data_IF_484816237740
#
_entry.id   IF_484816237740
#
_cell.length_a   1.000
_cell.length_b   1.000
_cell.length_c   1.000
_cell.angle_alpha   90.00
_cell.angle_beta   90.00
_cell.angle_gamma   90.00
#
_symmetry.space_group_name_H-M   'P 1'
#
loop_
_entity.id
_entity.type
_entity.pdbx_description
1 polymer ?
#
# COMPACT_ATOMS: atom_id res chain seq x y z
N UNK A 1 -74.14 1.18 -2.35
CA UNK A 1 -73.05 0.07 -2.21
C UNK A 1 -72.00 -0.54 -2.88
N UNK A 2 -71.23 0.41 -3.12
CA UNK A 2 -70.43 -0.02 -4.66
C UNK A 2 -69.26 -1.63 -4.29
N UNK A 3 -69.61 -2.34 -4.79
CA UNK A 3 -68.82 -3.52 -4.69
C UNK A 3 -67.84 -3.20 -5.96
N UNK A 4 -66.19 -3.13 -5.19
CA UNK A 4 -65.15 -2.83 -6.42
C UNK A 4 -65.22 -4.38 -6.66
N UNK A 5 -64.75 -4.70 -7.31
CA UNK A 5 -64.23 -5.52 -8.54
C UNK A 5 -63.29 -6.68 -8.14
N UNK A 6 -63.12 -7.74 -7.48
CA UNK A 6 -61.79 -8.30 -6.83
C UNK A 6 -61.40 -9.04 -7.96
N UNK A 7 -62.03 -8.85 -9.03
CA UNK A 7 -61.03 -9.38 -10.52
C UNK A 7 -60.03 -8.75 -11.38
N UNK A 8 -60.12 -7.56 -10.93
CA UNK A 8 -58.49 -6.77 -11.75
C UNK A 8 -57.22 -6.80 -10.72
N UNK A 9 -57.32 -7.46 -9.55
CA UNK A 9 -55.75 -7.33 -8.59
C UNK A 9 -55.10 -8.76 -8.98
N UNK A 10 -56.42 -9.55 -9.64
CA UNK A 10 -54.88 -10.94 -9.86
C UNK A 10 -53.76 -10.99 -11.27
N UNK A 11 -54.82 -10.71 -11.94
CA UNK A 11 -54.04 -10.36 -13.40
C UNK A 11 -52.49 -9.09 -13.39
N UNK A 12 -52.83 -8.05 -12.37
CA UNK A 12 -51.63 -7.30 -11.98
C UNK A 12 -50.38 -8.04 -11.02
N UNK A 13 -50.81 -8.92 -10.66
CA UNK A 13 -49.98 -9.52 -9.59
C UNK A 13 -49.20 -10.50 -10.18
N UNK A 14 -50.15 -11.21 -11.23
CA UNK A 14 -48.93 -12.35 -12.18
C UNK A 14 -48.12 -11.54 -13.35
N UNK A 15 -48.36 -10.43 -13.34
CA UNK A 15 -47.52 -9.26 -14.42
C UNK A 15 -46.59 -8.92 -13.57
N UNK A 16 -46.90 -8.61 -12.11
CA UNK A 16 -45.39 -7.80 -11.97
C UNK A 16 -44.63 -9.24 -11.63
N UNK A 17 -45.26 -10.49 -10.83
CA UNK A 17 -44.05 -11.25 -10.67
C UNK A 17 -43.28 -12.13 -11.63
N UNK A 18 -43.78 -11.89 -13.16
CA UNK A 18 -43.52 -12.40 -14.10
C UNK A 18 -42.46 -11.34 -14.60
N UNK A 19 -42.76 -10.27 -14.24
CA UNK A 19 -41.68 -8.78 -14.89
C UNK A 19 -40.42 -9.33 -13.54
N UNK A 20 -40.72 -9.05 -12.43
CA UNK A 20 -39.62 -9.59 -11.69
C UNK A 20 -39.02 -10.63 -11.50
N UNK A 21 -39.37 -12.01 -12.07
CA UNK A 21 -38.86 -13.26 -12.41
C UNK A 21 -37.40 -12.69 -14.03
N UNK A 22 -38.34 -11.93 -14.66
CA UNK A 22 -37.40 -11.73 -16.23
C UNK A 22 -36.65 -10.68 -15.32
N UNK A 23 -36.67 -9.80 -14.69
CA UNK A 23 -35.39 -9.10 -14.53
C UNK A 23 -34.36 -9.55 -13.80
N UNK A 24 -34.72 -10.71 -13.28
CA UNK A 24 -33.57 -11.52 -12.06
C UNK A 24 -32.68 -12.59 -13.30
N UNK A 25 -33.72 -12.91 -13.84
CA UNK A 25 -32.71 -13.70 -15.19
C UNK A 25 -31.46 -12.62 -16.05
N UNK A 26 -32.60 -11.51 -16.73
CA UNK A 26 -31.66 -11.29 -17.31
C UNK A 26 -30.40 -10.22 -16.58
N UNK A 27 -30.45 -9.97 -15.47
CA UNK A 27 -29.32 -8.96 -14.20
C UNK A 27 -28.40 -10.48 -13.97
N UNK A 28 -28.98 -11.62 -14.03
CA UNK A 28 -28.08 -13.00 -13.68
C UNK A 28 -27.46 -13.09 -15.09
N UNK A 29 -27.82 -13.10 -16.09
CA UNK A 29 -26.97 -13.29 -17.54
C UNK A 29 -26.06 -12.04 -17.91
N UNK A 30 -26.29 -11.08 -17.65
CA UNK A 30 -25.66 -9.80 -17.54
C UNK A 30 -24.26 -9.81 -16.67
N UNK A 31 -24.44 -10.45 -15.46
CA UNK A 31 -23.11 -10.73 -14.35
C UNK A 31 -22.57 -11.61 -15.07
N UNK A 32 -22.79 -13.24 -15.73
CA UNK A 32 -22.24 -13.55 -16.05
C UNK A 32 -21.16 -13.65 -17.48
N UNK A 33 -22.22 -12.51 -17.98
CA UNK A 33 -21.51 -11.93 -19.62
C UNK A 33 -19.91 -11.31 -18.55
N UNK A 34 -20.11 -10.54 -17.79
CA UNK A 34 -19.54 -9.49 -17.63
C UNK A 34 -18.41 -10.16 -17.02
N UNK A 35 -18.59 -11.43 -16.16
CA UNK A 35 -17.40 -12.13 -15.78
C UNK A 35 -16.39 -12.88 -17.07
N UNK A 36 -17.33 -12.57 -17.99
CA UNK A 36 -16.23 -13.43 -19.06
C UNK A 36 -14.82 -12.92 -19.80
N UNK A 37 -14.65 -11.27 -19.87
CA UNK A 37 -14.28 -10.93 -20.39
C UNK A 37 -12.88 -10.36 -19.56
N UNK A 38 -12.56 -11.21 -18.49
CA UNK A 38 -10.99 -10.81 -17.68
C UNK A 38 -10.38 -12.04 -17.76
N UNK A 39 -9.89 -12.52 -19.15
CA UNK A 39 -8.83 -13.46 -19.66
C UNK A 39 -7.94 -12.33 -19.93
N UNK A 40 -7.13 -11.31 -18.65
CA UNK A 40 -6.22 -10.41 -18.95
C UNK A 40 -4.91 -10.82 -19.60
N UNK A 41 -4.53 -10.58 -21.47
CA UNK A 41 -3.08 -11.03 -21.77
C UNK A 41 -2.32 -11.61 -20.84
N UNK A 42 -1.45 -12.27 -21.01
CA UNK A 42 -0.23 -12.37 -19.89
C UNK A 42 0.79 -12.21 -20.98
N UNK A 43 0.88 -10.77 -20.73
CA UNK A 43 1.70 -10.21 -21.54
C UNK A 43 3.30 -10.97 -20.76
N UNK A 44 4.27 -11.66 -21.49
CA UNK A 44 5.64 -11.85 -20.90
C UNK A 44 6.12 -10.40 -20.84
N UNK A 45 6.28 -10.46 -19.28
CA UNK A 45 6.87 -9.59 -18.89
C UNK A 45 8.01 -9.32 -19.42
N UNK A 46 8.54 -7.80 -20.00
CA UNK A 46 9.77 -7.94 -20.89
C UNK A 46 10.75 -7.82 -19.74
N UNK A 47 11.73 -9.22 -20.41
CA UNK A 47 12.57 -9.78 -19.39
C UNK A 47 13.54 -8.84 -19.65
N UNK A 48 13.65 -7.70 -18.88
CA UNK A 48 14.80 -7.37 -18.94
C UNK A 48 16.44 -7.68 -18.88
N UNK A 49 17.06 -8.26 -20.21
CA UNK A 49 18.27 -8.96 -20.12
C UNK A 49 18.85 -8.07 -19.57
N UNK A 50 19.08 -8.19 -18.12
CA UNK A 50 20.24 -7.81 -17.00
C UNK A 50 21.95 -8.66 -17.51
N UNK A 51 22.75 -7.77 -17.83
CA UNK A 51 24.02 -8.67 -17.88
C UNK A 51 24.06 -9.37 -16.31
N UNK A 52 24.49 -10.64 -16.17
CA UNK A 52 24.43 -11.69 -15.25
C UNK A 52 25.38 -11.61 -14.17
N UNK A 53 26.29 -10.41 -14.73
CA UNK A 53 27.43 -9.94 -13.88
C UNK A 53 27.29 -8.81 -12.50
N UNK A 54 26.43 -8.01 -13.41
CA UNK A 54 25.62 -6.64 -12.60
C UNK A 54 24.76 -6.87 -12.02
N UNK A 55 24.79 -6.01 -10.51
CA UNK A 55 23.52 -6.15 -9.74
C UNK A 55 22.29 -5.62 -10.52
N UNK A 56 21.34 -5.93 -10.66
CA UNK A 56 19.80 -5.06 -11.46
C UNK A 56 19.11 -4.91 -10.07
N UNK A 57 19.44 -4.00 -9.81
CA UNK A 57 18.78 -3.11 -8.52
C UNK A 57 17.22 -3.13 -8.79
N UNK A 58 16.65 -2.78 -10.01
CA UNK A 58 15.10 -2.68 -10.45
C UNK A 58 14.59 -3.80 -10.97
N UNK A 59 15.21 -5.02 -11.38
CA UNK A 59 14.82 -6.31 -11.62
C UNK A 59 15.14 -7.39 -10.96
N UNK A 60 14.10 -8.18 -10.10
CA UNK A 60 13.83 -8.97 -9.28
C UNK A 60 12.32 -9.45 -8.79
N UNK A 61 12.22 -9.85 -7.45
CA UNK A 61 10.95 -10.62 -7.48
C UNK A 61 10.86 -10.45 -5.45
N UNK A 62 9.79 -9.98 -5.21
CA UNK A 62 9.14 -9.60 -4.16
C UNK A 62 9.37 -11.46 -2.62
N UNK A 63 9.87 -11.15 -1.75
CA UNK A 63 10.31 -12.55 -0.88
C UNK A 63 10.25 -12.55 0.56
N UNK A 64 9.42 -13.43 0.95
CA UNK A 64 9.05 -13.25 1.68
C UNK A 64 10.05 -13.29 3.14
N UNK A 65 10.00 -12.79 4.20
CA UNK A 65 11.35 -12.61 5.08
C UNK A 65 11.03 -12.16 6.74
N UNK A 66 10.85 -13.15 7.39
CA UNK A 66 10.26 -12.76 8.31
C UNK A 66 10.56 -12.06 9.60
N UNK A 67 11.71 -11.27 9.33
CA UNK A 67 12.77 -10.27 10.06
C UNK A 67 11.83 -8.88 9.40
N UNK A 68 10.73 -9.20 8.63
CA UNK A 68 10.38 -7.56 8.40
C UNK A 68 9.31 -7.42 9.13
N UNK A 69 8.68 -6.19 9.09
CA UNK A 69 8.78 -5.42 9.06
C UNK A 69 10.50 -4.58 9.55
N UNK A 70 10.91 -3.59 9.10
CA UNK A 70 12.55 -3.08 9.01
C UNK A 70 11.91 -1.81 10.63
N UNK A 71 10.42 -1.68 10.95
CA UNK A 71 9.99 -0.74 11.67
C UNK A 71 8.77 -0.76 12.19
N UNK A 72 7.86 -0.58 13.54
CA UNK A 72 6.51 -0.84 13.85
C UNK A 72 5.73 0.36 13.06
N UNK A 73 4.93 0.34 12.70
CA UNK A 73 4.02 0.89 11.61
C UNK A 73 3.37 1.61 12.86
N UNK A 74 2.61 1.13 13.77
CA UNK A 74 1.59 1.27 14.37
C UNK A 74 2.49 2.64 15.48
N UNK A 75 4.19 2.99 15.84
CA UNK A 75 4.65 2.91 16.65
C UNK A 75 5.43 4.14 16.41
N UNK A 76 5.72 4.64 14.90
CA UNK A 76 5.81 5.68 14.25
C UNK A 76 5.38 7.13 14.32
N UNK A 77 5.91 7.68 14.75
CA UNK A 77 5.22 9.64 15.19
C UNK A 77 5.46 9.87 13.99
N UNK A 78 6.30 9.38 13.00
CA UNK A 78 6.47 10.45 11.78
C UNK A 78 5.24 10.00 10.71
N UNK A 79 4.44 8.86 10.65
CA UNK A 79 3.54 8.74 9.50
C UNK A 79 2.52 9.25 9.82
N UNK A 80 1.80 9.64 8.53
CA UNK A 80 0.87 10.32 9.01
C UNK A 80 -0.41 9.12 8.80
N UNK A 81 -1.66 9.43 9.08
CA UNK A 81 -2.80 8.65 9.64
C UNK A 81 -3.15 8.08 8.49
N UNK A 82 -3.21 8.84 6.89
CA UNK A 82 -3.27 8.30 5.62
C UNK A 82 -2.34 7.39 5.30
N UNK A 83 -1.22 7.00 6.13
CA UNK A 83 -0.70 6.14 5.62
C UNK A 83 -0.13 4.98 6.43
N UNK A 84 -1.12 4.56 7.47
CA UNK A 84 -1.33 3.81 8.62
C UNK A 84 -1.95 3.07 8.58
N UNK A 85 -2.24 1.31 7.47
CA UNK A 85 -2.97 0.73 7.31
C UNK A 85 -3.95 0.40 8.52
N UNK A 86 -2.82 -0.03 9.39
CA UNK A 86 -3.09 -1.15 10.35
C UNK A 86 -4.32 0.44 11.52
N UNK A 87 -3.73 1.52 11.97
CA UNK A 87 -4.82 2.12 12.29
C UNK A 87 -6.40 2.37 11.88
N UNK A 88 -5.64 2.52 10.78
CA UNK A 88 -7.05 2.53 9.45
C UNK A 88 -7.95 1.18 9.32
N UNK A 89 -7.96 0.18 10.73
CA UNK A 89 -8.66 -0.97 10.66
C UNK A 89 -8.25 -2.58 10.19
N UNK A 90 -7.16 -1.97 9.02
CA UNK A 90 -6.50 -3.56 8.09
C UNK A 90 -6.46 -4.49 8.73
N UNK A 91 -7.02 -5.92 8.63
CA UNK A 91 -6.67 -6.79 9.67
C UNK A 91 -5.18 -7.96 9.37
N UNK A 92 -4.84 -7.59 8.55
CA UNK A 92 -3.65 -8.75 7.97
C UNK A 92 -2.73 -8.04 8.03
N UNK A 93 -1.49 -8.45 8.21
CA UNK A 93 -0.05 -7.79 8.59
C UNK A 93 1.12 -8.77 7.49
N UNK A 94 0.23 -9.99 6.56
CA UNK A 94 1.29 -10.55 5.56
C UNK A 94 2.10 -9.61 5.27
N UNK A 95 1.50 -8.62 4.37
CA UNK A 95 2.12 -7.46 3.40
C UNK A 95 3.22 -6.96 3.72
N UNK A 96 3.55 -6.64 5.52
CA UNK A 96 4.89 -6.16 5.68
C UNK A 96 5.63 -7.36 5.93
N UNK A 97 5.64 -8.50 5.43
CA UNK A 97 7.00 -9.87 5.95
C UNK A 97 7.42 -9.67 3.89
N UNK A 98 7.56 -8.68 3.00
CA UNK A 98 8.36 -8.74 1.97
C UNK A 98 9.35 -8.07 1.57
N UNK A 99 10.35 -8.25 1.36
CA UNK A 99 12.10 -7.65 0.91
C UNK A 99 11.58 -7.77 -0.56
N UNK A 100 12.54 -6.67 -0.99
CA UNK A 100 12.39 -6.87 -2.56
C UNK A 100 13.92 -7.63 -2.88
N UNK A 101 14.06 -8.94 -3.60
CA UNK A 101 15.04 -9.38 -3.28
C UNK A 101 15.62 -9.02 -5.39
N UNK A 102 16.65 -7.85 -5.84
CA UNK A 102 16.89 -7.82 -6.82
C UNK A 102 17.51 -9.37 -8.11
N UNK A 103 17.71 -9.50 -9.12
CA UNK A 103 18.88 -10.28 -9.99
C UNK A 103 20.04 -9.80 -9.04
N UNK A 104 20.93 -10.89 -9.46
CA UNK A 104 22.48 -11.28 -9.31
C UNK A 104 22.65 -10.71 -8.37
N UNK A 105 22.40 -10.20 -7.30
CA UNK A 105 22.66 -9.34 -5.88
C UNK A 105 22.36 -9.70 -4.89
N UNK A 106 22.44 -9.34 -3.70
CA UNK A 106 21.36 -9.47 -2.37
C UNK A 106 21.89 -8.12 -1.93
N UNK A 107 20.55 -7.02 -1.53
CA UNK A 107 20.58 -6.11 -0.99
C UNK A 107 21.29 -6.28 0.45
N UNK A 108 22.10 -5.37 0.83
CA UNK A 108 21.95 -5.62 2.54
C UNK A 108 21.26 -4.86 3.04
N UNK A 109 20.81 -5.69 4.95
CA UNK A 109 19.80 -5.19 5.52
C UNK A 109 19.70 -3.21 5.68
N UNK A 110 18.80 -2.57 5.50
CA UNK A 110 19.14 -1.45 6.00
C UNK A 110 19.61 -1.28 7.58
N UNK A 111 20.18 -0.27 8.11
CA UNK A 111 20.82 0.40 9.12
C UNK A 111 20.76 1.75 9.52
N UNK A 112 20.12 1.74 9.91
CA UNK A 112 19.44 3.58 10.21
C UNK A 112 20.75 4.09 10.81
N UNK A 113 21.46 3.62 11.74
CA UNK A 113 22.48 4.24 12.22
C UNK A 113 23.96 4.42 11.66
N UNK A 114 24.10 3.76 10.61
CA UNK A 114 25.02 3.38 9.04
C UNK A 114 24.64 4.75 8.64
N UNK A 115 23.11 4.61 8.12
CA UNK A 115 22.82 6.00 7.26
C UNK A 115 23.03 7.22 7.33
N UNK A 116 22.42 7.42 9.37
CA UNK A 116 23.09 8.52 9.88
C UNK A 116 24.48 9.13 10.23
N UNK A 117 25.24 8.05 10.16
CA UNK A 117 26.87 8.25 10.08
C UNK A 117 27.06 9.31 9.09
N UNK A 118 26.69 8.23 7.82
CA UNK A 118 27.00 8.59 6.31
C UNK A 118 26.35 10.29 5.96
N UNK A 119 24.97 10.29 6.65
CA UNK A 119 24.78 11.80 6.20
C UNK A 119 24.41 12.81 7.47
N UNK A 120 25.68 12.46 8.19
CA UNK A 120 26.02 13.84 9.21
C UNK A 120 26.32 14.73 8.37
N UNK A 121 26.22 16.16 9.04
CA UNK A 121 26.29 17.42 8.26
C UNK A 121 25.87 17.30 6.75
N UNK A 122 25.00 16.97 6.09
CA UNK A 122 23.78 16.44 4.91
C UNK A 122 22.44 16.57 5.53
N UNK A 123 21.95 17.61 4.17
CA UNK A 123 20.71 17.27 4.44
C UNK A 123 20.27 16.29 3.13
N UNK A 124 18.85 15.77 3.04
CA UNK A 124 17.67 15.10 1.98
C UNK A 124 17.27 15.72 1.91
N UNK A 125 16.34 16.03 0.81
CA UNK A 125 14.80 16.56 0.52
C UNK A 125 14.16 15.88 -0.44
N UNK A 126 13.25 14.91 0.29
CA UNK A 126 12.00 15.03 -1.24
C UNK A 126 11.43 15.69 -1.67
N UNK A 127 10.94 15.56 -2.90
CA UNK A 127 10.58 16.61 -4.12
C UNK A 127 9.60 16.20 -4.47
N UNK A 128 8.37 16.28 -4.27
CA UNK A 128 7.28 15.44 -5.56
C UNK A 128 6.37 15.76 -4.64
N UNK A 129 4.93 14.70 -4.85
CA UNK A 129 3.91 14.69 -4.32
C UNK A 129 3.86 13.92 -3.00
N UNK A 130 2.58 13.15 -2.70
CA UNK A 130 2.08 12.48 -1.28
C UNK A 130 2.72 11.21 -1.76
N UNK A 131 3.42 10.92 -2.44
CA UNK A 131 4.82 9.24 -2.62
C UNK A 131 6.06 9.69 -1.99
N UNK A 132 6.14 10.98 -2.50
CA UNK A 132 7.17 11.08 -1.65
C UNK A 132 7.35 11.67 -0.84
N UNK A 133 6.38 12.07 0.10
CA UNK A 133 5.71 12.51 1.58
C UNK A 133 5.89 11.52 2.26
N UNK A 134 5.45 10.38 1.45
CA UNK A 134 5.38 9.03 2.23
C UNK A 134 6.88 8.07 2.29
N UNK A 135 7.16 7.94 0.84
CA UNK A 135 8.78 7.83 1.51
C UNK A 135 9.60 8.53 2.43
N UNK A 136 9.81 9.71 2.52
CA UNK A 136 10.21 10.49 3.63
C UNK A 136 10.19 10.41 4.98
N UNK A 137 8.68 9.68 5.00
CA UNK A 137 7.88 9.28 6.32
C UNK A 137 8.58 7.96 6.61
N UNK A 138 8.70 7.03 5.99
CA UNK A 138 9.16 5.97 6.04
C UNK A 138 10.41 5.88 6.58
N UNK A 139 11.38 6.76 5.62
CA UNK A 139 12.60 6.90 5.76
C UNK A 139 12.86 7.34 7.43
N UNK A 140 12.52 8.59 7.76
CA UNK A 140 12.24 8.50 9.04
C UNK A 140 12.02 7.43 10.30
N UNK A 141 10.93 6.40 10.15
CA UNK A 141 10.71 5.33 10.83
C UNK A 141 11.63 4.67 10.78
N UNK A 142 12.35 4.32 9.49
CA UNK A 142 13.63 3.28 9.92
C UNK A 142 14.44 3.57 10.58
N UNK A 143 14.96 4.83 10.50
CA UNK A 143 16.23 5.38 11.49
C UNK A 143 15.80 5.31 12.83
N UNK A 144 14.28 5.87 13.04
CA UNK A 144 14.16 5.69 14.26
C UNK A 144 13.80 4.40 14.88
N UNK A 145 13.81 3.51 14.32
CA UNK A 145 13.37 2.29 14.58
C UNK A 145 14.77 1.65 15.11
N UNK A 146 16.12 2.29 14.62
CA UNK A 146 17.68 1.82 14.69
C UNK A 146 18.20 2.76 15.65
N UNK A 147 17.93 3.79 16.44
CA UNK A 147 17.89 4.39 17.74
C UNK A 147 16.71 4.97 18.56
N UNK A 148 15.94 4.64 19.04
CA UNK A 148 14.45 4.94 19.75
C UNK A 148 14.67 6.21 20.59
N UNK A 149 15.96 6.25 21.27
CA UNK A 149 16.24 7.22 22.00
C UNK A 149 16.74 8.71 21.68
N UNK A 150 16.69 9.01 20.34
CA UNK A 150 17.71 9.78 19.63
C UNK A 150 16.20 11.14 19.84
N UNK A 151 16.67 12.08 20.21
CA UNK A 151 16.27 13.85 20.40
C UNK A 151 16.42 13.74 18.80
N UNK A 152 14.69 14.28 18.35
CA UNK A 152 14.29 14.67 17.11
C UNK A 152 13.55 16.05 17.11
N UNK A 153 13.04 17.15 16.01
CA UNK A 153 11.91 17.68 16.27
C UNK A 153 11.72 17.45 14.62
N UNK A 154 10.43 17.42 14.69
CA UNK A 154 9.42 17.32 13.43
C UNK A 154 8.60 18.95 13.39
N UNK A 155 8.75 19.70 12.04
CA UNK A 155 8.02 20.31 12.00
C UNK A 155 7.30 20.58 10.54
N UNK A 156 6.03 20.19 11.01
CA UNK A 156 4.90 19.74 9.29
C UNK A 156 4.53 21.40 9.23
N UNK A 157 5.05 21.62 8.07
CA UNK A 157 4.44 22.91 7.77
C UNK A 157 3.92 22.72 5.78
N UNK A 158 3.59 23.34 5.14
CA UNK A 158 3.18 23.70 3.68
C UNK A 158 3.84 24.83 3.13
N UNK A 159 4.51 25.06 2.38
CA UNK A 159 4.93 23.57 1.10
C UNK A 159 5.85 22.14 2.06
N UNK A 160 6.62 22.59 2.90
CA UNK A 160 7.46 22.25 3.64
C UNK A 160 7.84 21.83 4.68
N UNK A 161 7.65 20.25 4.72
CA UNK A 161 8.51 19.60 6.48
C UNK A 161 9.27 19.23 6.37
N UNK A 162 10.11 19.38 7.73
CA UNK A 162 11.76 19.01 8.27
C UNK A 162 11.18 18.09 9.56
N UNK A 163 12.06 17.21 8.76
CA UNK A 163 12.61 16.52 10.10
C UNK A 163 14.34 16.66 10.57
N UNK A 164 14.27 16.67 11.69
CA UNK A 164 15.73 17.28 12.51
C UNK A 164 16.43 15.84 13.53
N UNK A 165 17.32 15.45 13.46
CA UNK A 165 18.03 14.54 14.36
C UNK A 165 18.73 15.07 15.40
N UNK A 166 18.87 16.20 16.63
CA UNK A 166 19.22 16.99 17.19
C UNK A 166 20.18 16.66 17.45
N UNK A 167 20.63 15.11 18.24
CA UNK A 167 21.88 14.80 19.03
C UNK A 167 22.08 13.35 18.53
N UNK A 168 23.02 13.64 17.88
CA UNK A 168 23.87 11.73 17.19
C UNK A 168 25.04 12.02 17.96
N UNK A 169 24.70 12.70 19.33
CA UNK A 169 26.50 12.71 19.88
C UNK A 169 26.67 11.63 21.38
N UNK A 170 25.49 10.53 20.74
CA UNK A 170 25.66 8.91 21.53
C UNK A 170 26.36 7.53 21.58
N UNK A 171 25.98 8.40 19.76
CA UNK A 171 26.38 6.76 18.88
C UNK A 171 27.80 6.97 18.48
N UNK A 172 28.76 7.22 19.18
CA UNK A 172 30.32 7.04 19.33
C UNK A 172 31.20 7.17 20.15
#
# INVERSE_FOLDING_TARGET
MTLVSSHLFKPCLTFVFLALFQSHTTFSALILSLRNHRSYPQHPRPMFQTNRTTCALFAGTWVRDDTYPLYQYSNCPAIDAEFNCQMSGRPDSGYLKYRWQPLNCQLPRFDGLVFLSKMRGKTVMFVGDSLGRNQFESLICMILAANPQTQTQMNRAMPLSTFKFLAVSNLF
#
